data_IF_544526873276
#
_entry.id   IF_544526873276
#
_cell.length_a   1.000
_cell.length_b   1.000
_cell.length_c   1.000
_cell.angle_alpha   90.00
_cell.angle_beta   90.00
_cell.angle_gamma   90.00
#
_symmetry.space_group_name_H-M   'P 1'
#
loop_
_entity.id
_entity.type
_entity.pdbx_description
1 polymer ?
#
# COMPACT_ATOMS: atom_id res chain seq x y z
N UNK A 1 23.06 7.96 20.18
CA UNK A 1 22.30 6.52 19.97
C UNK A 1 21.84 6.34 18.64
N UNK A 2 21.69 5.32 18.31
CA UNK A 2 21.00 5.04 17.05
C UNK A 2 19.58 4.28 17.10
N UNK A 3 18.38 4.59 16.92
CA UNK A 3 17.20 4.25 17.33
C UNK A 3 16.05 3.91 15.50
N UNK A 4 15.19 2.94 15.88
CA UNK A 4 14.29 3.04 14.55
C UNK A 4 13.46 3.35 15.56
N UNK A 5 12.33 4.46 14.71
CA UNK A 5 11.11 5.22 15.00
C UNK A 5 10.08 4.10 14.95
N UNK A 6 8.84 3.53 15.56
CA UNK A 6 7.86 2.62 15.72
C UNK A 6 6.84 3.44 15.30
N UNK A 7 6.72 4.79 15.50
CA UNK A 7 5.33 5.93 15.49
C UNK A 7 6.18 7.15 14.64
N UNK A 8 5.22 7.82 14.23
CA UNK A 8 5.45 9.16 13.75
C UNK A 8 5.74 9.80 14.81
N UNK A 9 6.93 10.83 14.81
CA UNK A 9 7.31 11.59 15.74
C UNK A 9 7.73 12.95 15.36
N UNK A 10 6.84 14.08 15.42
CA UNK A 10 6.65 15.63 15.15
C UNK A 10 8.60 16.27 15.84
N UNK A 11 9.11 16.60 14.77
CA UNK A 11 10.31 17.35 14.44
C UNK A 11 10.98 16.02 14.94
N UNK A 12 11.48 14.59 14.48
CA UNK A 12 12.28 13.71 14.53
C UNK A 12 12.13 13.08 13.61
N UNK A 13 10.89 12.06 12.74
CA UNK A 13 10.64 11.34 11.50
C UNK A 13 9.98 10.34 11.44
N UNK A 14 9.36 9.81 10.27
CA UNK A 14 7.96 8.76 10.25
C UNK A 14 8.62 7.34 10.77
N UNK A 15 7.65 6.80 10.73
CA UNK A 15 7.72 5.22 11.56
C UNK A 15 8.54 4.54 10.51
N UNK A 16 9.36 3.82 10.97
CA UNK A 16 10.22 3.27 10.07
C UNK A 16 11.65 3.89 9.97
N UNK A 17 11.53 5.15 9.98
CA UNK A 17 12.89 5.62 10.03
C UNK A 17 13.70 5.60 11.02
N UNK A 18 15.24 5.73 10.63
CA UNK A 18 16.74 5.43 11.66
C UNK A 18 16.91 6.91 11.53
N UNK A 19 17.18 7.40 12.91
CA UNK A 19 17.59 8.62 13.58
C UNK A 19 18.81 8.35 14.76
N UNK A 20 19.41 9.09 14.68
CA UNK A 20 20.65 9.19 15.81
C UNK A 20 20.13 10.43 16.62
N UNK A 21 20.10 10.22 17.15
CA UNK A 21 19.04 10.65 18.70
C UNK A 21 20.40 10.93 20.15
N UNK A 22 20.54 11.19 20.87
CA UNK A 22 20.92 11.79 22.28
C UNK A 22 20.58 10.48 23.63
N UNK A 23 21.66 10.25 23.88
CA UNK A 23 21.27 8.58 24.23
C UNK A 23 20.38 8.70 25.73
N UNK A 24 19.96 9.88 26.53
CA UNK A 24 19.50 9.82 27.35
C UNK A 24 17.85 10.58 26.89
N UNK A 25 17.93 10.89 25.70
CA UNK A 25 16.45 11.14 24.92
C UNK A 25 15.66 9.95 24.57
N UNK A 26 17.16 8.92 23.77
CA UNK A 26 16.52 7.60 23.46
C UNK A 26 16.14 6.59 24.72
N UNK A 27 17.06 6.64 25.98
CA UNK A 27 16.94 5.76 27.21
C UNK A 27 15.64 5.82 27.88
N UNK A 28 15.61 7.57 27.77
CA UNK A 28 14.70 8.16 29.07
C UNK A 28 13.33 8.40 28.57
N UNK A 29 13.02 8.62 27.34
CA UNK A 29 11.72 9.03 26.41
C UNK A 29 11.16 7.79 25.51
N UNK A 30 12.14 7.76 24.43
CA UNK A 30 11.86 7.14 23.52
C UNK A 30 11.43 5.22 23.81
N UNK A 31 12.68 4.89 24.25
CA UNK A 31 12.55 3.46 24.52
C UNK A 31 11.54 2.86 25.48
N UNK A 32 11.66 3.51 27.04
CA UNK A 32 10.42 3.10 27.59
C UNK A 32 9.13 3.33 27.21
N UNK A 33 8.55 4.35 26.45
CA UNK A 33 7.41 4.60 25.70
C UNK A 33 6.87 3.59 24.28
N UNK A 34 7.91 2.95 24.02
CA UNK A 34 7.81 2.17 22.45
C UNK A 34 7.91 2.83 21.88
N UNK A 35 7.66 4.18 21.81
CA UNK A 35 8.01 5.02 20.17
C UNK A 35 9.26 4.70 19.34
N UNK A 36 10.44 3.65 19.92
CA UNK A 36 11.68 3.81 18.88
C UNK A 36 12.35 2.18 19.87
N UNK A 37 12.94 1.72 18.44
CA UNK A 37 14.07 0.25 19.30
C UNK A 37 15.15 1.19 18.87
N UNK A 38 16.25 0.05 19.96
CA UNK A 38 17.16 0.97 19.37
C UNK A 38 17.66 -0.03 18.03
N UNK A 39 18.77 0.40 17.21
CA UNK A 39 18.94 0.20 15.52
C UNK A 39 20.06 -0.38 16.05
N UNK A 40 20.02 -2.08 16.43
CA UNK A 40 21.24 -3.14 16.30
C UNK A 40 21.71 -3.31 15.07
N UNK A 41 22.64 -4.32 14.57
CA UNK A 41 22.82 -4.93 13.07
C UNK A 41 21.48 -5.63 12.84
N UNK A 42 21.46 -6.45 13.44
CA UNK A 42 19.67 -7.59 13.13
C UNK A 42 18.68 -6.79 12.63
N UNK A 43 18.26 -5.50 13.45
CA UNK A 43 17.07 -4.97 13.03
C UNK A 43 17.13 -4.38 11.74
N UNK A 44 18.21 -3.67 11.43
CA UNK A 44 18.60 -2.94 10.50
C UNK A 44 18.72 -3.69 9.16
N UNK A 45 19.11 -4.87 9.69
CA UNK A 45 18.95 -6.05 8.51
C UNK A 45 17.57 -6.88 8.44
N UNK A 46 16.56 -6.94 9.01
CA UNK A 46 15.66 -7.13 9.58
C UNK A 46 14.32 -5.96 8.36
N UNK A 47 14.68 -4.58 9.00
CA UNK A 47 14.52 -3.59 8.58
C UNK A 47 14.84 -3.23 6.70
N UNK A 48 15.66 -3.58 6.43
CA UNK A 48 16.34 -3.78 4.98
C UNK A 48 15.19 -4.79 4.43
N UNK A 49 15.40 -5.87 4.89
CA UNK A 49 14.86 -7.18 3.97
C UNK A 49 13.36 -6.89 3.89
N UNK A 50 12.82 -6.51 4.61
CA UNK A 50 11.68 -6.35 4.81
C UNK A 50 10.68 -5.13 3.90
N UNK A 51 11.85 -4.13 3.97
CA UNK A 51 11.64 -2.80 2.72
C UNK A 51 11.93 -3.72 1.23
N UNK A 52 12.65 -4.57 1.03
CA UNK A 52 13.27 -5.00 0.10
C UNK A 52 11.80 -5.62 -0.65
N UNK A 53 11.75 -6.87 0.44
CA UNK A 53 10.25 -7.43 0.26
C UNK A 53 9.00 -6.44 -0.20
N UNK A 54 8.95 -5.42 0.23
CA UNK A 54 7.73 -4.79 -0.03
C UNK A 54 8.13 -4.16 -1.39
N UNK A 55 8.76 -3.82 -1.42
CA UNK A 55 9.10 -3.04 -2.76
C UNK A 55 9.11 -4.28 -3.92
N UNK A 56 9.26 -5.46 -3.55
CA UNK A 56 9.60 -6.37 -4.47
C UNK A 56 7.75 -6.42 -5.05
N UNK A 57 6.92 -6.81 -3.84
CA UNK A 57 5.76 -7.01 -3.68
C UNK A 57 4.88 -6.02 -5.05
N UNK A 58 5.39 -5.03 -4.44
CA UNK A 58 4.99 -3.43 -4.98
C UNK A 58 4.90 -3.24 -6.89
N UNK A 59 5.81 -3.93 -7.22
CA UNK A 59 6.53 -4.02 -8.32
C UNK A 59 6.42 -5.00 -8.93
N UNK A 60 5.77 -6.40 -8.20
CA UNK A 60 4.78 -7.33 -8.92
C UNK A 60 3.75 -7.46 -9.06
N UNK A 61 2.52 -6.29 -7.91
CA UNK A 61 1.36 -5.75 -7.99
C UNK A 61 1.50 -4.82 -8.93
N UNK A 62 2.19 -3.76 -9.22
CA UNK A 62 2.24 -2.86 -10.45
C UNK A 62 2.20 -4.15 -11.85
N UNK A 63 2.86 -4.29 -12.21
CA UNK A 63 3.34 -5.34 -13.04
C UNK A 63 1.89 -6.40 -13.41
N UNK A 64 0.90 -6.88 -12.61
CA UNK A 64 -0.09 -7.98 -12.44
C UNK A 64 -1.32 -6.50 -13.12
N UNK A 65 -1.52 -5.46 -12.55
CA UNK A 65 -2.28 -4.52 -13.21
C UNK A 65 -1.89 -4.05 -14.41
N UNK A 66 -1.03 -3.63 -14.51
CA UNK A 66 -0.29 -3.31 -15.49
C UNK A 66 -0.89 -4.46 -17.12
N UNK A 67 -0.57 -5.51 -16.31
CA UNK A 67 -1.03 -6.44 -17.91
C UNK A 67 -2.70 -6.53 -17.88
N UNK A 68 -3.41 -6.64 -16.53
CA UNK A 68 -4.84 -6.72 -16.09
C UNK A 68 -5.41 -5.18 -17.47
N UNK A 69 -4.97 -4.08 -17.29
CA UNK A 69 -5.14 -3.44 -17.60
C UNK A 69 -5.05 -3.14 -18.98
N UNK A 70 -3.99 -4.17 -19.72
CA UNK A 70 -3.74 -4.37 -20.75
C UNK A 70 -4.95 -4.63 -21.71
N UNK A 71 -4.98 -6.13 -20.59
CA UNK A 71 -6.48 -7.09 -21.12
C UNK A 71 -7.44 -6.11 -21.76
N UNK A 72 -7.63 -5.44 -21.01
CA UNK A 72 -8.97 -4.85 -20.85
C UNK A 72 -9.02 -3.49 -21.77
N UNK A 73 -7.42 -2.90 -21.98
CA UNK A 73 -7.31 -1.89 -23.03
C UNK A 73 -8.06 -2.90 -24.48
N UNK A 74 -9.35 -2.34 -25.28
CA UNK A 74 -10.18 -2.11 -26.24
C UNK A 74 -10.96 -3.69 -26.36
N UNK A 75 -10.75 -4.05 -25.26
CA UNK A 75 -12.38 -4.76 -25.18
C UNK A 75 -13.16 -4.62 -25.22
N UNK A 76 -14.29 -4.70 -25.70
CA UNK A 76 -15.56 -4.15 -25.98
C UNK A 76 -16.70 -5.46 -25.27
N UNK A 77 -17.33 -4.96 -24.39
CA UNK A 77 -18.30 -6.01 -23.54
C UNK A 77 -19.86 -5.25 -24.38
N UNK A 78 -20.76 -6.52 -24.78
CA UNK A 78 -21.94 -6.50 -25.63
C UNK A 78 -22.88 -6.91 -24.25
N UNK A 79 -23.79 -6.12 -23.67
CA UNK A 79 -24.80 -6.36 -22.55
C UNK A 79 -26.16 -6.13 -23.66
N UNK A 80 -26.80 -7.71 -23.50
CA UNK A 80 -28.25 -7.25 -24.40
C UNK A 80 -29.22 -6.97 -22.84
N UNK A 81 -30.39 -5.99 -22.99
CA UNK A 81 -31.16 -5.11 -21.64
C UNK A 81 -32.06 -5.06 -22.77
N UNK A 82 -33.13 -5.22 -21.45
CA UNK A 82 -34.81 -5.21 -22.53
C UNK A 82 -34.81 -3.48 -22.11
N UNK A 83 -35.15 -3.05 -23.68
CA UNK A 83 -35.71 -1.69 -23.52
C UNK A 83 -37.32 -1.53 -23.72
N UNK A 84 -37.75 -0.02 -23.53
CA UNK A 84 -38.74 0.40 -23.40
C UNK A 84 -39.37 0.59 -25.12
N UNK A 85 -40.65 1.23 -25.29
CA UNK A 85 -40.78 1.35 -26.48
C UNK A 85 -40.41 2.80 -27.47
N UNK A 86 -39.73 4.00 -26.36
CA UNK A 86 -38.82 4.54 -26.80
C UNK A 86 -37.35 4.71 -26.48
N UNK A 87 -37.48 3.51 -26.55
CA UNK A 87 -35.66 3.27 -26.17
C UNK A 87 -34.83 3.34 -25.17
N UNK A 88 -35.87 3.57 -24.20
CA UNK A 88 -35.03 3.72 -22.38
C UNK A 88 -35.29 2.18 -22.26
N UNK A 89 -34.05 1.50 -21.36
CA UNK A 89 -33.79 0.51 -20.78
C UNK A 89 -34.48 0.56 -19.45
N UNK A 90 -35.42 -0.53 -19.12
CA UNK A 90 -35.94 -1.01 -18.10
C UNK A 90 -34.89 -1.26 -16.90
N UNK A 91 -34.18 -0.13 -16.32
CA UNK A 91 -33.50 -0.41 -15.17
C UNK A 91 -31.42 0.35 -15.75
N UNK A 92 -31.11 -0.20 -15.01
CA UNK A 92 -29.63 0.55 -15.59
C UNK A 92 -28.53 -0.39 -15.74
N UNK A 93 -27.80 -0.62 -16.46
CA UNK A 93 -26.13 -1.57 -16.40
C UNK A 93 -25.03 -1.13 -15.34
N UNK A 94 -25.30 -1.76 -14.69
CA UNK A 94 -23.86 -1.15 -13.31
C UNK A 94 -23.01 -2.34 -13.12
N UNK A 95 -21.88 -1.96 -12.29
CA UNK A 95 -20.63 -2.70 -12.54
C UNK A 95 -20.61 -3.93 -12.78
N UNK A 96 -21.76 -4.44 -12.14
CA UNK A 96 -21.66 -5.69 -11.47
C UNK A 96 -22.34 -6.59 -13.11
N UNK A 97 -23.01 -6.46 -13.36
CA UNK A 97 -23.28 -6.91 -14.85
C UNK A 97 -22.21 -6.62 -16.10
N UNK A 98 -21.50 -5.22 -16.01
CA UNK A 98 -20.06 -5.63 -16.79
C UNK A 98 -19.29 -6.46 -16.34
N UNK A 99 -19.11 -6.86 -14.77
CA UNK A 99 -17.90 -7.59 -14.41
C UNK A 99 -18.04 -9.35 -14.91
N UNK A 100 -19.41 -9.73 -14.82
CA UNK A 100 -19.78 -10.49 -15.34
C UNK A 100 -19.86 -10.85 -16.41
N UNK A 101 -19.42 -10.23 -17.95
CA UNK A 101 -19.50 -9.70 -18.99
C UNK A 101 -18.01 -9.77 -19.72
N UNK A 102 -17.10 -9.33 -18.52
CA UNK A 102 -15.69 -9.68 -18.73
C UNK A 102 -14.94 -10.88 -18.54
#
# INVERSE_FOLDING_TARGET
MKVILLEDIRNLGEKGEVKVVKDGYARNYLLPRGLAVEATKSRLLELEKEKQKRAREEVAKEQEARKIAQELEGMSVVLEAKAGEEGKLFGSITSADIAENI
#
